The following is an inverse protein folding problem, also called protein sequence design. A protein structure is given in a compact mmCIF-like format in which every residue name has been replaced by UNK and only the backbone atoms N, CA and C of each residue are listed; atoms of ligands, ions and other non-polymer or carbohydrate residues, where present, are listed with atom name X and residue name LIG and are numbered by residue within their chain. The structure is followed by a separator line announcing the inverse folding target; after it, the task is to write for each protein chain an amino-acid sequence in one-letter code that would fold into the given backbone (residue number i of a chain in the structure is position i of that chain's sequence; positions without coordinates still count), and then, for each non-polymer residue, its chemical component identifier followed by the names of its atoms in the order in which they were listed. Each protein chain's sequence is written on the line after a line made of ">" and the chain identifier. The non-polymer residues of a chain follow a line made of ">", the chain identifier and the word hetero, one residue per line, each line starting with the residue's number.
data_IF_372111358251
#
_entry.id   IF_372111358251
#
_cell.length_a   1.000
_cell.length_b   1.000
_cell.length_c   1.000
_cell.angle_alpha   90.00
_cell.angle_beta   90.00
_cell.angle_gamma   90.00
#
_symmetry.space_group_name_H-M   'P 1'
#
loop_
_entity.id
_entity.type
_entity.pdbx_description
1 polymer ?
#
# COMPACT_ATOMS: atom_id res chain seq x y z
N UNK A 1 -5.48 -13.63 6.17
CA UNK A 1 -4.87 -13.88 4.91
C UNK A 1 -3.63 -12.62 5.40
N UNK A 2 -2.44 -12.55 4.57
CA UNK A 2 -1.10 -11.63 4.80
C UNK A 2 -1.78 -10.38 4.40
N UNK A 3 -2.66 -10.08 3.10
CA UNK A 3 -3.16 -9.18 2.67
C UNK A 3 -3.93 -8.11 3.61
N UNK A 4 -4.96 -8.71 4.70
CA UNK A 4 -5.97 -8.29 5.46
C UNK A 4 -5.55 -7.15 6.28
N UNK A 5 -4.53 -6.65 6.99
CA UNK A 5 -4.05 -5.80 7.43
C UNK A 5 -3.21 -4.63 6.75
N UNK A 6 -3.40 -5.06 5.13
CA UNK A 6 -3.34 -3.82 4.32
C UNK A 6 -4.61 -3.28 4.16
N UNK A 7 -5.96 -3.77 3.99
CA UNK A 7 -6.67 -3.61 3.34
C UNK A 7 -8.00 -2.64 4.70
N UNK A 8 -7.61 -3.12 5.99
CA UNK A 8 -8.19 -2.42 7.07
C UNK A 8 -7.00 -0.94 6.65
N UNK A 9 -5.73 -1.03 6.98
CA UNK A 9 -5.05 0.38 6.92
C UNK A 9 -5.16 1.19 5.66
N UNK A 10 -5.63 0.82 4.49
CA UNK A 10 -6.42 2.12 3.43
C UNK A 10 -7.60 2.00 3.76
N UNK A 11 -7.99 1.54 4.36
CA UNK A 11 -9.73 2.09 4.96
C UNK A 11 -9.21 3.37 5.97
N UNK A 12 -8.57 2.95 7.09
CA UNK A 12 -7.85 3.87 8.06
C UNK A 12 -7.07 5.13 7.33
N UNK A 13 -6.23 4.96 6.54
CA UNK A 13 -5.58 5.82 5.91
C UNK A 13 -6.34 7.01 5.27
N UNK A 14 -7.11 6.37 3.91
CA UNK A 14 -8.19 7.15 3.46
C UNK A 14 -9.26 7.84 3.93
N UNK A 15 -9.72 7.14 5.22
CA UNK A 15 -10.61 8.22 5.47
C UNK A 15 -9.90 9.73 6.45
N UNK A 16 -9.01 9.02 6.99
CA UNK A 16 -7.80 10.49 7.60
C UNK A 16 -6.96 11.75 6.98
N UNK A 17 -7.24 10.68 5.62
CA UNK A 17 -6.35 11.50 4.43
C UNK A 17 -7.73 12.56 3.43
N UNK A 18 -9.07 11.92 3.50
CA UNK A 18 -9.84 12.80 2.93
C UNK A 18 -9.26 12.17 1.35
N UNK A 19 -8.30 10.84 0.66
CA UNK A 19 -8.53 10.59 -0.07
C UNK A 19 -8.97 9.09 -0.38
N UNK A 20 -9.62 8.73 -1.32
CA UNK A 20 -10.09 7.34 -2.09
C UNK A 20 -8.65 6.21 -1.95
N UNK A 21 -8.94 5.40 -1.25
CA UNK A 21 -7.36 4.36 -1.72
C UNK A 21 -8.43 3.38 -1.69
N UNK A 22 -8.55 2.53 -2.96
CA UNK A 22 -8.93 1.52 -3.32
C UNK A 22 -8.19 -0.29 -2.86
N UNK A 23 -8.59 -0.76 -1.83
CA UNK A 23 -7.54 -1.74 -1.46
C UNK A 23 -8.01 -2.93 -2.68
N UNK A 24 -7.24 -4.11 -3.10
CA UNK A 24 -7.44 -5.28 -3.39
C UNK A 24 -6.04 -6.20 -3.18
N UNK A 25 -6.68 -7.23 -2.68
CA UNK A 25 -6.07 -8.52 -2.12
C UNK A 25 -6.28 -9.45 -3.22
N UNK A 26 -5.01 -9.83 -3.21
CA UNK A 26 -4.82 -10.55 -5.06
C UNK A 26 -3.85 -11.67 -4.37
N UNK A 27 -4.82 -13.18 -4.28
CA UNK A 27 -4.22 -14.27 -3.75
C UNK A 27 -5.38 -16.08 -4.11
N UNK A 28 -4.66 -17.31 -3.63
CA UNK A 28 -5.69 -17.71 -3.38
C UNK A 28 -7.25 -17.46 -2.69
N UNK A 29 -8.02 -17.65 -3.06
CA UNK A 29 -9.53 -16.88 -2.02
C UNK A 29 -9.73 -15.64 -1.68
N UNK A 30 -9.15 -14.64 -1.88
CA UNK A 30 -9.09 -13.41 -2.06
C UNK A 30 -10.05 -12.43 -3.11
N UNK A 31 -10.03 -11.91 -3.15
CA UNK A 31 -11.10 -10.88 -4.06
C UNK A 31 -10.71 -11.16 -5.49
N UNK A 32 -9.22 -10.58 -6.01
CA UNK A 32 -8.36 -11.38 -7.26
C UNK A 32 -7.79 -12.73 -6.66
N UNK A 33 -7.78 -13.60 -7.89
CA UNK A 33 -7.25 -14.98 -7.90
C UNK A 33 -6.52 -14.71 -8.85
N UNK A 34 -4.85 -14.92 -8.66
CA UNK A 34 -4.18 -15.01 -9.40
C UNK A 34 -3.48 -16.90 -9.66
N UNK A 35 -4.89 -16.71 -10.65
CA UNK A 35 -5.02 -18.01 -11.60
C UNK A 35 -3.50 -18.69 -12.19
N UNK A 36 -3.01 -17.58 -13.12
CA UNK A 36 -1.81 -18.19 -13.55
C UNK A 36 -0.58 -18.01 -13.17
N UNK A 37 -0.18 -17.18 -11.80
CA UNK A 37 1.08 -17.00 -10.99
C UNK A 37 1.58 -15.37 -11.95
N UNK A 38 1.13 -15.08 -12.48
CA UNK A 38 1.68 -14.05 -13.50
C UNK A 38 1.53 -13.02 -12.17
N UNK A 39 1.13 -12.78 -11.88
CA UNK A 39 0.97 -11.45 -10.23
C UNK A 39 1.97 -12.03 -9.18
N UNK A 40 1.86 -12.88 -9.14
CA UNK A 40 3.20 -13.59 -8.29
C UNK A 40 4.61 -13.41 -8.46
N UNK A 41 4.85 -13.88 -10.22
CA UNK A 41 6.11 -13.27 -10.88
C UNK A 41 6.44 -12.18 -10.80
N UNK A 42 5.53 -11.18 -10.65
CA UNK A 42 6.01 -9.37 -11.51
C UNK A 42 5.92 -8.68 -10.02
N UNK A 43 5.18 -8.67 -8.91
CA UNK A 43 4.59 -7.87 -8.02
C UNK A 43 6.08 -7.48 -7.12
N UNK A 44 6.92 -8.45 -7.66
CA UNK A 44 8.11 -8.16 -6.60
C UNK A 44 8.84 -7.68 -4.99
N UNK A 45 7.20 -8.31 -4.61
CA UNK A 45 6.74 -8.47 -2.92
C UNK A 45 6.12 -9.92 -2.12
N UNK A 46 6.68 -10.00 -1.11
CA UNK A 46 5.97 -11.26 -0.84
C UNK A 46 4.74 -11.29 -0.36
N UNK A 47 4.04 -12.29 0.38
CA UNK A 47 2.38 -12.78 -0.19
C UNK A 47 1.93 -11.66 1.19
N UNK A 48 2.52 -11.23 2.35
CA UNK A 48 2.56 -10.54 3.32
C UNK A 48 2.79 -8.65 2.66
N UNK A 49 3.24 -8.22 1.63
CA UNK A 49 3.81 -7.07 1.40
C UNK A 49 2.66 -6.28 0.90
N UNK A 50 2.79 -4.56 -0.04
CA UNK A 50 1.60 -4.29 -0.56
C UNK A 50 2.75 -3.20 -1.32
N UNK A 51 1.75 -3.11 -2.49
CA UNK A 51 1.97 -1.80 -3.61
C UNK A 51 0.76 -0.63 -3.51
N UNK A 52 1.71 0.35 -2.92
CA UNK A 52 0.43 1.69 -3.65
C UNK A 52 0.87 2.11 -5.03
N UNK A 53 -0.30 2.17 -5.55
CA UNK A 53 -0.52 2.34 -6.86
C UNK A 53 -1.16 3.42 -7.30
N UNK A 54 -0.87 4.49 -8.30
CA UNK A 54 -1.19 6.15 -8.72
C UNK A 54 -2.38 6.08 -9.61
N UNK A 55 -3.56 6.53 -10.03
CA UNK A 55 -4.67 6.56 -10.68
C UNK A 55 -4.01 6.33 -12.35
N UNK A 56 -2.25 6.90 -12.31
CA UNK A 56 -1.90 7.35 -13.49
C UNK A 56 -1.65 5.56 -14.12
N UNK A 57 -1.58 4.37 -13.52
CA UNK A 57 -0.96 3.18 -13.18
C UNK A 57 0.50 2.83 -12.75
N UNK A 58 1.55 3.71 -11.78
CA UNK A 58 2.69 3.68 -11.80
C UNK A 58 2.24 3.60 -9.94
N UNK A 59 3.85 2.59 -9.67
CA UNK A 59 3.83 2.46 -8.54
C UNK A 59 4.49 3.44 -7.55
N UNK A 60 3.72 4.30 -6.77
CA UNK A 60 4.14 5.08 -5.93
C UNK A 60 5.08 5.28 -4.76
N UNK A 61 4.74 3.65 -4.33
CA UNK A 61 5.49 3.08 -3.01
C UNK A 61 5.33 1.31 -2.94
N UNK A 62 6.04 0.94 -2.66
CA UNK A 62 6.42 -0.59 -2.45
C UNK A 62 7.03 -0.56 -0.97
N UNK A 63 6.03 -2.07 0.20
CA UNK A 63 6.27 -2.58 0.83
C UNK A 63 6.44 -3.85 0.61
N UNK A 64 7.75 -4.68 0.75
CA UNK A 64 8.73 -5.59 -0.24
C UNK A 64 7.90 -6.77 1.04
N UNK A 65 7.82 -7.07 1.97
CA UNK A 65 7.45 -8.02 3.14
C UNK A 65 6.97 -7.11 4.59
N UNK A 66 5.76 -7.69 5.39
CA UNK A 66 5.08 -8.20 5.87
C UNK A 66 5.53 -6.68 7.28
N UNK A 67 4.69 -5.74 7.70
CA UNK A 67 5.06 -4.78 8.48
C UNK A 67 4.29 -5.03 9.97
N UNK A 68 4.79 -4.91 11.51
CA UNK A 68 3.31 -4.31 12.41
C UNK A 68 2.94 -2.55 12.38
N UNK A 69 3.12 -2.12 11.41
CA UNK A 69 3.11 -0.68 11.18
C UNK A 69 2.65 -0.10 9.55
N UNK A 70 1.45 -1.00 9.31
CA UNK A 70 0.70 -1.21 7.93
C UNK A 70 0.22 0.56 7.76
N UNK A 71 -0.53 0.79 8.53
CA UNK A 71 -1.63 2.07 8.51
C UNK A 71 -0.29 3.27 8.39
N UNK A 72 0.95 3.11 9.65
CA UNK A 72 1.50 4.61 9.47
C UNK A 72 2.69 4.52 8.17
N UNK A 73 3.35 3.26 7.76
CA UNK A 73 3.75 3.25 6.57
C UNK A 73 2.82 3.68 5.20
N UNK A 74 1.89 3.15 4.98
CA UNK A 74 0.51 3.37 4.26
C UNK A 74 0.65 5.13 3.99
N UNK A 75 0.58 5.62 5.75
CA UNK A 75 -0.03 7.23 5.38
C UNK A 75 1.29 8.10 4.56
N UNK A 76 2.54 7.27 5.29
CA UNK A 76 4.08 8.37 5.40
C UNK A 76 3.87 8.42 3.95
N UNK A 77 3.65 7.19 2.77
CA UNK A 77 3.82 6.82 1.45
C UNK A 77 3.01 7.85 0.72
N UNK A 78 2.00 7.82 0.92
CA UNK A 78 0.81 8.49 0.58
C UNK A 78 1.10 10.01 0.60
N UNK A 79 1.22 10.43 1.90
CA UNK A 79 1.61 11.67 2.32
C UNK A 79 2.78 12.73 1.64
N UNK A 80 3.79 11.46 1.05
CA UNK A 80 5.00 11.80 0.31
C UNK A 80 4.61 11.97 -0.93
N UNK A 81 3.64 11.18 -1.39
CA UNK A 81 2.91 11.14 -3.15
C UNK A 81 2.34 12.31 -2.97
N UNK A 82 1.49 12.81 -2.17
CA UNK A 82 1.04 14.02 -2.11
C UNK A 82 1.44 15.33 -1.72
N UNK A 83 3.17 15.15 -1.74
CA UNK A 83 3.57 16.22 -1.30
C UNK A 83 3.20 16.73 -0.02
N UNK A 84 2.69 16.45 1.19
CA UNK A 84 2.69 16.74 2.42
C UNK A 84 3.32 16.34 3.46
N UNK A 85 4.55 15.93 3.25
CA UNK A 85 5.55 15.66 4.05
C UNK A 85 5.93 16.83 5.19
N UNK A 86 6.18 17.05 6.38
CA UNK A 86 6.49 17.76 7.17
C UNK A 86 7.61 18.39 6.52
N UNK A 87 8.03 20.01 6.67
CA UNK A 87 8.76 20.32 6.37
C UNK A 87 10.12 20.25 6.89
N UNK A 88 11.14 19.57 6.53
CA UNK A 88 12.23 19.27 7.12
C UNK A 88 12.94 20.40 8.17
N UNK A 89 12.39 20.65 8.41
CA UNK A 89 13.53 21.56 9.48
C UNK A 89 14.77 21.57 9.97
N UNK A 90 16.03 22.44 9.59
CA UNK A 90 17.23 21.84 10.31
C UNK A 90 17.05 23.03 11.47
N UNK A 91 17.46 22.51 12.40
CA UNK A 91 18.21 22.48 13.35
C UNK A 91 19.17 24.15 12.73
N UNK A 92 18.42 25.28 13.95
CA UNK A 92 19.48 26.83 13.30
C UNK A 92 21.08 26.44 14.22
#
# INVERSE_FOLDING_TARGET
>A
MGGDAWVTAAEEVGAESGVEITAVAIGPGCVVTDLLFEWQSRREIDDDGCLLVRPDGYIAWRQKANSSYHSSNLADALRQVLGKQPAFNLPQ
#
